data_IF_109230665237
#
_entry.id   IF_109230665237
#
_cell.length_a   1.000
_cell.length_b   1.000
_cell.length_c   1.000
_cell.angle_alpha   90.00
_cell.angle_beta   90.00
_cell.angle_gamma   90.00
#
_symmetry.space_group_name_H-M   'P 1'
#
loop_
_entity.id
_entity.type
_entity.pdbx_description
1 polymer ?
#
# COMPACT_ATOMS: atom_id res chain seq x y z
N UNK A 1 -15.38 15.65 3.21
CA UNK A 1 -16.58 15.04 2.47
C UNK A 1 -17.87 14.58 3.19
N UNK A 2 -17.66 13.79 4.17
CA UNK A 2 -18.62 13.46 4.97
C UNK A 2 -19.86 14.20 6.16
N UNK A 3 -19.27 15.25 6.16
CA UNK A 3 -20.01 16.34 6.45
C UNK A 3 -21.23 16.97 5.43
N UNK A 4 -20.51 17.31 4.21
CA UNK A 4 -20.78 17.85 3.13
C UNK A 4 -22.09 17.10 2.59
N UNK A 5 -21.78 15.57 2.78
CA UNK A 5 -22.42 14.48 2.13
C UNK A 5 -23.74 14.37 2.91
N UNK A 6 -23.68 14.27 4.31
CA UNK A 6 -24.59 14.40 5.46
C UNK A 6 -25.81 15.74 5.08
N UNK A 7 -25.09 16.85 5.32
CA UNK A 7 -25.93 17.91 4.99
C UNK A 7 -26.79 17.86 3.81
N UNK A 8 -26.18 17.54 2.38
CA UNK A 8 -26.63 17.08 1.33
C UNK A 8 -28.01 16.19 1.71
N UNK A 9 -27.51 14.82 2.02
CA UNK A 9 -28.40 13.77 2.11
C UNK A 9 -29.93 14.40 3.29
N UNK A 10 -29.08 14.88 4.08
CA UNK A 10 -30.47 15.59 5.54
C UNK A 10 -31.13 16.60 4.74
N UNK A 11 -31.03 17.49 3.81
CA UNK A 11 -31.50 18.13 3.20
C UNK A 11 -32.37 17.72 2.23
N UNK A 12 -32.33 16.37 1.53
CA UNK A 12 -33.05 15.92 0.86
C UNK A 12 -34.17 14.65 1.59
N UNK A 13 -33.66 14.01 2.32
CA UNK A 13 -34.16 12.74 2.61
C UNK A 13 -34.54 12.68 3.97
N UNK A 14 -34.43 13.89 5.48
CA UNK A 14 -35.11 13.92 6.42
C UNK A 14 -36.66 14.38 6.91
N UNK A 15 -37.05 15.28 5.72
CA UNK A 15 -38.13 16.07 5.17
C UNK A 15 -38.67 14.44 5.08
N UNK A 16 -38.82 13.74 4.38
CA UNK A 16 -38.98 12.03 3.90
C UNK A 16 -39.39 11.03 4.84
N UNK A 17 -39.37 11.38 6.23
CA UNK A 17 -39.89 10.32 7.48
C UNK A 17 -38.27 9.21 7.20
N UNK A 18 -37.18 9.83 6.73
CA UNK A 18 -36.08 8.91 6.56
C UNK A 18 -35.17 9.21 8.48
N UNK A 19 -34.91 7.96 8.83
CA UNK A 19 -34.08 8.37 10.15
C UNK A 19 -32.93 8.73 10.04
N UNK A 20 -32.79 9.68 10.83
CA UNK A 20 -31.06 10.23 10.92
C UNK A 20 -29.81 9.93 10.98
N UNK A 21 -30.11 8.72 11.70
CA UNK A 21 -28.80 7.65 12.10
C UNK A 21 -28.70 7.08 10.41
N UNK A 22 -29.40 6.60 10.18
CA UNK A 22 -29.89 5.66 8.95
C UNK A 22 -29.10 6.40 7.72
N UNK A 23 -29.36 7.60 7.52
CA UNK A 23 -28.91 9.12 6.68
C UNK A 23 -27.53 9.05 7.03
N UNK A 24 -27.03 9.23 8.17
CA UNK A 24 -25.20 9.38 8.29
C UNK A 24 -24.54 8.00 8.14
N UNK A 25 -25.25 7.09 8.78
CA UNK A 25 -24.35 5.72 8.15
C UNK A 25 -24.53 5.74 6.03
N UNK A 26 -25.48 6.11 5.86
CA UNK A 26 -25.31 6.56 4.04
C UNK A 26 -24.09 7.39 3.54
N UNK A 27 -24.35 8.76 4.36
CA UNK A 27 -23.13 9.48 4.59
C UNK A 27 -21.78 8.51 4.77
N UNK A 28 -21.31 7.78 5.42
CA UNK A 28 -19.99 7.15 5.93
C UNK A 28 -20.08 6.51 4.37
N UNK A 29 -20.51 5.72 3.96
CA UNK A 29 -20.37 4.94 3.02
C UNK A 29 -19.89 5.72 1.61
N UNK A 30 -20.59 6.55 1.20
CA UNK A 30 -20.62 7.35 -0.19
C UNK A 30 -19.17 8.26 0.47
N UNK A 31 -18.76 8.71 1.50
CA UNK A 31 -17.78 9.50 1.83
C UNK A 31 -16.54 8.76 0.96
N UNK A 32 -16.40 7.14 1.16
CA UNK A 32 -15.30 6.14 0.97
C UNK A 32 -15.19 6.79 -0.41
N UNK A 33 -16.08 6.76 -1.57
CA UNK A 33 -16.24 6.98 -2.57
C UNK A 33 -15.79 8.21 -3.01
N UNK A 34 -16.39 9.02 -2.46
CA UNK A 34 -16.45 10.51 -2.68
C UNK A 34 -15.50 11.36 -2.58
N UNK A 35 -14.40 12.14 -3.49
CA UNK A 35 -13.13 12.93 -2.95
C UNK A 35 -13.72 14.70 -3.01
N UNK A 36 -14.46 14.87 -3.74
CA UNK A 36 -14.79 16.13 -4.43
C UNK A 36 -16.60 16.68 -3.88
N UNK A 37 -16.50 18.06 -3.97
CA UNK A 37 -18.15 18.68 -3.95
C UNK A 37 -18.81 18.03 -5.05
N UNK A 38 -18.59 18.48 -6.24
CA UNK A 38 -19.64 18.13 -7.33
C UNK A 38 -19.50 16.67 -7.72
N UNK A 39 -18.84 15.52 -7.05
CA UNK A 39 -19.12 14.16 -6.99
C UNK A 39 -19.86 13.84 -5.75
N UNK A 40 -19.89 14.57 -4.74
CA UNK A 40 -20.86 14.33 -4.15
C UNK A 40 -22.39 14.86 -4.42
N UNK A 41 -22.72 16.03 -4.76
CA UNK A 41 -23.58 16.30 -5.29
C UNK A 41 -24.36 15.62 -6.14
N UNK A 42 -23.84 15.36 -7.66
CA UNK A 42 -24.16 14.18 -8.69
C UNK A 42 -24.67 13.30 -7.97
N UNK A 43 -23.86 12.45 -7.13
CA UNK A 43 -24.00 11.20 -6.34
C UNK A 43 -25.43 11.33 -5.93
N UNK A 44 -26.08 12.43 -4.71
CA UNK A 44 -26.87 12.31 -3.91
C UNK A 44 -28.20 12.16 -4.84
N UNK A 45 -28.05 13.09 -6.04
CA UNK A 45 -28.85 13.27 -6.89
C UNK A 45 -29.10 12.20 -7.69
N UNK A 46 -28.97 11.05 -8.18
CA UNK A 46 -28.55 9.63 -8.38
C UNK A 46 -29.97 9.11 -7.24
N UNK A 47 -29.82 9.38 -6.28
CA UNK A 47 -30.28 8.19 -5.08
C UNK A 47 -31.22 8.67 -5.25
N UNK A 48 -32.58 7.43 -5.58
CA UNK A 48 -33.97 7.61 -5.05
C UNK A 48 -33.91 7.08 -3.66
N UNK A 49 -35.25 7.48 -3.34
CA UNK A 49 -35.70 7.70 -1.93
C UNK A 49 -36.07 6.66 -1.49
N UNK A 50 -36.62 5.31 -2.75
CA UNK A 50 -36.72 4.06 -2.35
C UNK A 50 -35.20 3.68 -2.10
N UNK A 51 -34.47 3.74 -2.47
CA UNK A 51 -33.08 3.19 -2.26
C UNK A 51 -32.80 3.67 -1.09
N UNK A 52 -32.68 4.95 -0.39
CA UNK A 52 -32.19 4.91 0.56
C UNK A 52 -33.34 4.91 1.88
N UNK A 53 -34.54 4.96 1.55
CA UNK A 53 -35.09 4.45 2.53
C UNK A 53 -34.92 2.42 3.00
N UNK A 54 -34.77 1.72 1.66
CA UNK A 54 -34.59 0.17 1.67
C UNK A 54 -32.94 -0.01 2.38
N UNK A 55 -32.12 0.69 2.14
CA UNK A 55 -30.99 0.85 2.67
C UNK A 55 -30.73 1.51 4.69
N UNK A 56 -31.92 2.41 4.81
CA UNK A 56 -31.83 2.65 6.12
C UNK A 56 -32.49 1.32 7.07
N UNK A 57 -33.32 0.81 6.08
CA UNK A 57 -34.54 0.03 6.34
C UNK A 57 -33.63 -1.80 7.03
N UNK A 58 -32.93 -1.91 6.11
CA UNK A 58 -31.70 -3.14 6.31
C UNK A 58 -30.72 -2.69 6.84
N UNK A 59 -30.09 -1.58 6.86
CA UNK A 59 -28.84 -1.22 7.73
C UNK A 59 -29.81 -1.05 9.32
N UNK A 60 -30.74 -0.77 9.80
CA UNK A 60 -31.57 -0.65 10.84
C UNK A 60 -31.80 -2.19 11.33
N UNK A 61 -32.83 -3.33 10.87
CA UNK A 61 -32.61 -4.42 10.49
C UNK A 61 -31.56 -5.30 11.46
N UNK A 62 -30.61 -5.11 10.93
CA UNK A 62 -29.08 -5.38 11.84
C UNK A 62 -28.92 -5.01 12.72
N UNK A 63 -28.89 -3.75 13.27
CA UNK A 63 -28.57 -2.89 14.22
C UNK A 63 -29.67 -3.25 15.31
N UNK A 64 -31.04 -3.24 14.92
CA UNK A 64 -31.89 -3.57 16.14
C UNK A 64 -31.91 -4.46 16.33
N UNK A 65 -31.46 -5.99 15.39
CA UNK A 65 -31.26 -7.32 15.74
C UNK A 65 -30.03 -7.52 16.84
N UNK A 66 -29.19 -6.72 16.31
CA UNK A 66 -27.62 -6.98 17.48
C UNK A 66 -28.25 -6.04 18.86
N UNK A 67 -29.20 -5.24 18.92
CA UNK A 67 -29.37 -4.59 20.10
C UNK A 67 -30.66 -5.33 20.84
N UNK A 68 -31.28 -6.23 20.09
CA UNK A 68 -32.18 -7.24 20.99
C UNK A 68 -31.33 -8.27 21.95
N UNK A 69 -30.47 -9.19 20.81
CA UNK A 69 -29.72 -10.23 20.65
C UNK A 69 -28.53 -9.60 22.23
N UNK A 70 -28.32 -8.47 22.42
CA UNK A 70 -27.43 -8.06 23.32
C UNK A 70 -28.38 -7.75 24.51
N UNK A 71 -29.70 -7.38 24.89
CA UNK A 71 -30.80 -7.42 25.81
C UNK A 71 -30.93 -8.66 26.51
N UNK A 72 -31.35 -9.59 25.45
CA UNK A 72 -31.43 -10.90 25.75
C UNK A 72 -30.38 -11.53 26.61
N UNK A 73 -29.67 -11.66 26.19
CA UNK A 73 -27.92 -11.85 27.08
C UNK A 73 -27.77 -11.34 28.24
N UNK A 74 -28.17 -9.83 28.04
CA UNK A 74 -28.31 -9.27 29.95
C UNK A 74 -29.04 -9.78 30.64
N UNK A 75 -30.58 -10.02 29.66
CA UNK A 75 -31.71 -10.24 30.76
C UNK A 75 -31.47 -11.81 31.41
N UNK A 76 -30.71 -12.74 30.01
CA UNK A 76 -30.40 -13.94 30.44
C UNK A 76 -29.34 -14.30 31.80
N UNK A 77 -28.31 -13.63 31.32
CA UNK A 77 -27.16 -13.55 32.35
C UNK A 77 -27.54 -12.87 33.83
N UNK A 78 -28.67 -11.84 33.70
CA UNK A 78 -29.18 -10.87 34.92
C UNK A 78 -31.07 -11.17 35.26
N UNK A 79 -31.45 -12.94 35.47
CA UNK A 79 -32.47 -13.19 35.62
C UNK A 79 -32.96 -12.23 36.73
N UNK A 80 -34.18 -11.53 36.72
CA UNK A 80 -35.27 -10.87 37.78
C UNK A 80 -34.92 -12.16 39.04
N UNK A 81 -35.30 -11.40 39.85
CA UNK A 81 -35.29 -12.55 41.17
C UNK A 81 -36.66 -13.04 40.98
N UNK A 82 -36.92 -14.35 41.34
CA UNK A 82 -38.38 -14.78 40.84
C UNK A 82 -38.92 -14.56 42.09
N UNK A 83 -40.40 -13.66 41.23
CA UNK A 83 -41.23 -13.16 42.67
C UNK A 83 -42.36 -12.44 42.65
N UNK A 84 -41.80 -11.54 41.36
CA UNK A 84 -42.93 -10.75 40.95
C UNK A 84 -44.04 -11.06 39.95
N UNK A 85 -45.29 -11.60 40.71
CA UNK A 85 -46.37 -11.95 40.49
C UNK A 85 -47.55 -11.01 41.56
N UNK A 86 -48.47 -10.26 40.36
CA UNK A 86 -49.25 -9.17 41.08
C UNK A 86 -49.16 -7.64 41.31
N UNK A 87 -49.93 -7.05 41.27
CA UNK A 87 -49.04 -5.80 40.67
C UNK A 87 -49.73 -4.31 42.19
N UNK A 88 -48.92 -5.09 42.97
CA UNK A 88 -49.09 -3.49 44.18
C UNK A 88 -48.07 -3.95 45.01
N UNK A 89 -46.83 -2.75 45.26
CA UNK A 89 -46.20 -2.81 46.69
C UNK A 89 -46.67 -1.75 47.32
N UNK A 90 -47.53 -1.97 48.30
CA UNK A 90 -47.05 -1.07 49.82
C UNK A 90 -45.51 -1.09 49.84
N UNK A 91 -45.03 0.34 50.29
CA UNK A 91 -43.93 0.52 50.22
C UNK A 91 -43.23 0.14 52.00
N UNK A 92 -42.17 -1.06 51.99
CA UNK A 92 -41.24 -1.42 53.40
C UNK A 92 -40.11 -1.61 52.80
N UNK A 93 -38.95 -1.81 53.86
CA UNK A 93 -38.09 -0.51 53.92
C UNK A 93 -36.55 -0.96 53.14
N UNK A 94 -36.01 -0.14 52.29
CA UNK A 94 -34.64 -0.31 51.66
C UNK A 94 -33.69 -1.05 52.54
N UNK A 95 -33.68 -2.50 52.26
CA UNK A 95 -32.32 -2.77 52.45
C UNK A 95 -31.95 -2.65 51.38
N UNK A 96 -30.94 -1.65 51.10
CA UNK A 96 -29.63 -1.37 50.27
C UNK A 96 -29.03 -2.50 49.80
N UNK A 97 -29.42 -3.39 48.57
CA UNK A 97 -28.51 -3.90 47.78
C UNK A 97 -27.08 -2.83 47.90
N UNK A 98 -26.30 -4.09 48.08
CA UNK A 98 -24.43 -3.39 48.18
C UNK A 98 -24.42 -4.03 46.44
N UNK A 99 -25.36 -3.03 45.72
CA UNK A 99 -25.19 -2.37 44.58
C UNK A 99 -23.68 -2.09 44.77
N UNK A 100 -21.96 -2.72 44.34
CA UNK A 100 -21.54 -1.93 43.32
C UNK A 100 -21.90 -1.83 42.30
N UNK A 101 -22.14 -0.73 42.36
CA UNK A 101 -23.05 0.10 40.98
C UNK A 101 -21.77 0.08 40.11
N UNK A 102 -21.25 -0.51 39.34
CA UNK A 102 -20.00 -0.46 38.07
C UNK A 102 -19.87 1.02 38.10
N UNK A 103 -18.99 1.62 38.65
CA UNK A 103 -18.84 3.52 38.47
C UNK A 103 -19.19 3.58 37.00
N UNK A 104 -19.44 4.86 36.53
CA UNK A 104 -19.39 4.82 34.91
C UNK A 104 -18.13 4.69 34.31
N UNK A 105 -16.85 4.45 35.26
CA UNK A 105 -15.63 3.83 34.68
C UNK A 105 -15.69 2.28 34.20
N UNK A 106 -16.19 1.59 34.86
CA UNK A 106 -16.60 -0.07 34.66
C UNK A 106 -17.36 -0.12 33.13
N UNK A 107 -18.31 0.59 32.65
CA UNK A 107 -18.94 0.54 31.58
C UNK A 107 -17.83 1.17 30.45
N UNK A 108 -17.09 2.23 30.32
CA UNK A 108 -16.38 2.79 29.72
C UNK A 108 -15.10 1.56 29.30
N UNK A 109 -14.82 0.94 30.57
CA UNK A 109 -13.22 0.07 29.92
C UNK A 109 -14.43 -0.97 29.57
N UNK A 110 -15.55 -1.56 29.86
CA UNK A 110 -16.28 -3.25 29.11
C UNK A 110 -16.44 -2.50 27.40
N UNK A 111 -17.09 -1.30 27.21
CA UNK A 111 -16.58 -0.74 26.04
C UNK A 111 -15.74 -0.66 25.41
N UNK A 112 -14.84 -0.03 26.37
CA UNK A 112 -13.05 -0.03 25.54
C UNK A 112 -12.43 -1.17 25.20
N UNK A 113 -12.85 -2.00 25.77
CA UNK A 113 -12.51 -3.62 25.68
C UNK A 113 -13.17 -4.19 24.63
N UNK A 114 -14.60 -4.34 24.23
CA UNK A 114 -14.97 -4.77 23.11
C UNK A 114 -14.75 -4.07 22.21
N UNK A 115 -14.11 -2.68 21.94
CA UNK A 115 -13.74 -2.34 20.59
C UNK A 115 -12.78 -2.25 20.56
N UNK A 116 -11.81 -2.71 21.40
CA UNK A 116 -10.45 -2.87 20.99
C UNK A 116 -10.36 -4.35 20.54
N UNK A 117 -10.92 -5.12 21.06
CA UNK A 117 -11.05 -6.44 20.80
C UNK A 117 -11.89 -6.68 19.00
N UNK A 118 -13.01 -5.60 18.62
CA UNK A 118 -13.38 -6.05 17.60
C UNK A 118 -12.80 -5.11 16.95
N UNK A 119 -11.66 -3.92 16.85
CA UNK A 119 -10.19 -3.34 16.27
C UNK A 119 -9.25 -4.41 15.92
N UNK A 120 -9.24 -4.64 16.88
CA UNK A 120 -7.43 -5.54 16.58
C UNK A 120 -7.36 -6.48 15.11
N UNK A 121 -8.50 -7.66 14.98
CA UNK A 121 -8.28 -8.08 14.10
C UNK A 121 -8.12 -7.62 12.96
N UNK A 122 -8.66 -6.31 12.49
CA UNK A 122 -8.59 -5.25 11.37
C UNK A 122 -7.26 -4.39 11.59
N UNK A 123 -6.42 -3.91 12.77
CA UNK A 123 -5.23 -4.06 12.41
C UNK A 123 -4.21 -4.76 12.03
N UNK A 124 -4.32 -6.21 12.55
CA UNK A 124 -3.34 -7.17 12.31
C UNK A 124 -3.43 -6.82 10.61
N UNK A 125 -4.94 -7.33 10.08
CA UNK A 125 -5.08 -7.27 8.95
C UNK A 125 -4.33 -6.46 8.01
N UNK A 126 -4.42 -5.12 8.49
CA UNK A 126 -3.94 -3.74 7.42
C UNK A 126 -2.47 -3.96 7.71
N UNK A 127 -1.69 -4.17 8.70
CA UNK A 127 -0.40 -4.26 8.75
C UNK A 127 0.05 -5.52 7.65
N UNK A 128 -0.45 -6.67 7.84
CA UNK A 128 -0.19 -7.88 6.86
C UNK A 128 -0.66 -7.26 5.80
N UNK A 129 -1.35 -6.22 5.19
CA UNK A 129 -1.49 -6.09 4.08
C UNK A 129 -0.76 -5.12 3.60
N UNK A 130 -0.50 -4.12 4.30
CA UNK A 130 0.95 -3.12 4.36
C UNK A 130 2.49 -4.04 4.00
N UNK A 131 2.27 -5.05 4.86
CA UNK A 131 3.76 -5.64 4.85
C UNK A 131 3.66 -6.57 3.60
N UNK A 132 2.55 -6.68 3.05
CA UNK A 132 2.33 -8.05 1.70
C UNK A 132 3.16 -6.70 0.61
N UNK A 133 2.51 -6.01 0.97
CA UNK A 133 2.41 -4.82 -0.16
C UNK A 133 4.19 -4.20 -0.39
N UNK A 134 4.54 -4.29 0.70
CA UNK A 134 5.82 -3.75 0.66
C UNK A 134 6.62 -5.05 -0.18
N UNK A 135 7.08 -6.41 0.37
CA UNK A 135 7.44 -7.50 -0.29
C UNK A 135 7.35 -7.44 -1.43
N UNK A 136 5.73 -7.23 -1.56
CA UNK A 136 5.65 -7.32 -3.04
C UNK A 136 6.26 -6.39 -4.56
N UNK A 137 5.95 -4.71 -3.87
CA UNK A 137 6.62 -3.90 -4.66
C UNK A 137 8.37 -4.01 -4.50
N UNK A 138 9.00 -4.43 -3.44
CA UNK A 138 10.47 -4.92 -2.81
C UNK A 138 10.77 -6.11 -4.49
N UNK A 139 9.82 -7.15 -4.45
CA UNK A 139 10.31 -8.49 -5.67
C UNK A 139 10.23 -7.45 -6.40
N UNK A 140 9.11 -6.87 -7.06
CA UNK A 140 9.19 -6.12 -8.10
C UNK A 140 10.64 -5.14 -8.71
N UNK A 141 10.53 -4.51 -8.03
CA UNK A 141 11.96 -2.91 -8.22
C UNK A 141 12.99 -4.12 -7.96
N UNK A 142 12.84 -5.40 -7.66
CA UNK A 142 14.26 -6.23 -7.33
C UNK A 142 14.29 -7.37 -8.99
N UNK A 143 13.34 -7.67 -9.77
CA UNK A 143 13.23 -8.46 -11.00
C UNK A 143 13.00 -7.00 -12.05
N UNK A 144 13.47 -5.73 -11.67
CA UNK A 144 13.64 -5.22 -12.79
C UNK A 144 15.25 -4.79 -12.80
N UNK A 145 15.39 -5.01 -11.54
CA UNK A 145 17.11 -4.65 -12.49
C UNK A 145 18.23 -5.70 -12.48
N UNK A 146 17.48 -6.81 -11.78
CA UNK A 146 18.16 -7.93 -12.33
C UNK A 146 17.68 -8.88 -13.37
N UNK A 147 16.58 -7.94 -14.63
CA UNK A 147 16.10 -8.10 -15.64
C UNK A 147 17.12 -8.23 -17.28
N UNK A 148 18.28 -7.56 -16.91
CA UNK A 148 19.06 -7.64 -18.31
C UNK A 148 20.12 -9.20 -17.80
N UNK A 149 20.48 -9.46 -16.45
CA UNK A 149 21.02 -10.83 -16.28
C UNK A 149 20.51 -11.88 -17.05
N UNK A 150 21.96 -12.43 -17.18
CA UNK A 150 22.04 -14.34 -17.71
C UNK A 150 21.07 -15.02 -16.51
N UNK A 151 20.33 -15.74 -17.26
CA UNK A 151 18.93 -17.02 -16.36
C UNK A 151 19.41 -17.17 -15.18
N UNK A 152 20.02 -18.22 -14.93
CA UNK A 152 21.09 -18.44 -14.32
C UNK A 152 21.52 -17.70 -12.94
N UNK A 153 21.75 -16.34 -13.54
CA UNK A 153 22.37 -15.67 -12.77
C UNK A 153 20.64 -15.47 -11.41
N UNK A 154 19.88 -15.12 -12.21
CA UNK A 154 18.14 -14.88 -12.15
C UNK A 154 17.70 -15.43 -11.28
N UNK A 155 17.84 -16.84 -11.68
CA UNK A 155 16.91 -18.09 -10.88
C UNK A 155 17.57 -18.17 -9.51
N UNK A 156 19.25 -17.79 -9.60
CA UNK A 156 19.72 -17.88 -8.02
C UNK A 156 19.62 -16.21 -7.13
N UNK A 157 19.65 -15.38 -8.04
CA UNK A 157 19.11 -13.85 -7.20
C UNK A 157 17.31 -14.08 -6.50
N UNK A 158 16.84 -15.05 -7.79
CA UNK A 158 15.79 -14.77 -6.45
C UNK A 158 15.40 -16.02 -5.61
N UNK A 159 16.30 -16.94 -5.73
CA UNK A 159 16.32 -18.07 -4.38
C UNK A 159 16.77 -17.49 -3.33
N UNK A 160 17.87 -16.79 -3.29
CA UNK A 160 18.60 -15.71 -2.29
C UNK A 160 17.41 -14.66 -1.90
N UNK A 161 17.31 -14.20 -2.66
CA UNK A 161 15.92 -13.16 -2.69
C UNK A 161 14.97 -13.21 -1.38
N UNK A 162 14.28 -14.67 -1.88
CA UNK A 162 13.13 -15.56 -1.13
C UNK A 162 13.78 -15.90 0.34
N UNK A 163 15.41 -16.02 0.55
CA UNK A 163 15.36 -16.05 1.78
C UNK A 163 15.95 -15.24 2.83
N UNK A 164 15.87 -13.90 2.37
CA UNK A 164 16.09 -12.87 2.47
C UNK A 164 15.45 -12.27 3.36
N UNK A 165 15.35 -11.39 4.31
CA UNK A 165 14.43 -10.51 5.26
C UNK A 165 15.18 -9.13 5.08
N UNK A 166 14.58 -8.39 5.16
CA UNK A 166 14.92 -6.71 5.10
C UNK A 166 14.28 -5.99 6.28
N UNK A 167 15.18 -5.56 7.39
CA UNK A 167 14.69 -4.85 8.27
C UNK A 167 13.80 -3.67 7.96
N UNK A 168 14.56 -2.55 6.88
CA UNK A 168 13.90 -1.49 6.79
C UNK A 168 13.85 -1.55 5.14
N UNK A 169 13.16 0.01 4.90
CA UNK A 169 13.25 0.06 3.09
C UNK A 169 14.75 0.68 2.97
N UNK A 170 15.72 0.97 4.06
CA UNK A 170 17.06 1.53 4.05
C UNK A 170 18.08 0.50 3.46
N UNK A 171 17.55 -0.27 4.41
CA UNK A 171 18.68 -1.86 3.97
C UNK A 171 17.96 -2.62 2.54
N UNK A 172 17.15 -2.75 1.91
CA UNK A 172 16.49 -3.15 1.05
C UNK A 172 17.28 -2.03 -0.67
N UNK A 173 17.20 -0.74 -0.26
CA UNK A 173 17.62 0.12 -0.72
C UNK A 173 19.12 -0.46 -1.29
N UNK A 174 19.65 -0.56 -0.26
CA UNK A 174 21.66 -0.78 -0.07
C UNK A 174 21.74 -2.13 -1.19
N UNK A 175 21.00 -3.31 -0.46
CA UNK A 175 21.20 -4.64 -1.18
C UNK A 175 20.94 -4.46 -2.85
N UNK A 176 19.68 -3.51 -2.54
CA UNK A 176 19.75 -3.06 -4.35
C UNK A 176 20.52 -2.50 -5.14
N UNK A 177 21.04 -0.98 -4.35
CA UNK A 177 22.71 -0.46 -5.27
C UNK A 177 23.95 -1.57 -5.32
N UNK A 178 24.42 -2.81 -4.10
CA UNK A 178 24.93 -3.33 -4.60
C UNK A 178 24.74 -4.25 -5.67
N UNK A 179 23.47 -4.88 -5.33
CA UNK A 179 23.06 -5.97 -6.34
C UNK A 179 23.34 -5.05 -7.96
N UNK A 180 22.93 -3.98 -7.79
CA UNK A 180 23.49 -3.41 -9.81
C UNK A 180 24.87 -2.36 -9.90
N UNK A 181 25.91 -2.34 -8.71
CA UNK A 181 27.10 -2.44 -8.61
C UNK A 181 27.69 -3.63 -9.58
N UNK A 182 27.58 -4.90 -8.56
CA UNK A 182 27.97 -6.42 -9.21
C UNK A 182 27.49 -7.09 -10.39
N UNK A 183 26.46 -6.60 -10.63
CA UNK A 183 25.91 -6.75 -12.12
C UNK A 183 26.58 -5.91 -13.07
N UNK A 184 26.95 -4.89 -12.57
CA UNK A 184 27.63 -3.77 -13.76
C UNK A 184 29.09 -4.64 -14.27
N UNK A 185 29.48 -5.05 -12.81
CA UNK A 185 30.75 -5.71 -13.15
C UNK A 185 31.13 -7.20 -13.72
N UNK A 186 30.04 -7.88 -13.28
CA UNK A 186 30.00 -8.80 -14.11
C UNK A 186 29.53 -8.93 -15.59
N UNK A 187 28.65 -7.81 -16.31
CA UNK A 187 28.53 -7.26 -17.52
C UNK A 187 29.70 -6.96 -18.33
N UNK A 188 30.40 -6.21 -17.63
CA UNK A 188 31.73 -5.46 -17.95
C UNK A 188 32.92 -6.70 -17.95
N UNK A 189 33.20 -7.55 -16.91
CA UNK A 189 34.42 -8.35 -17.07
C UNK A 189 33.73 -9.79 -18.30
N UNK A 190 32.41 -9.93 -18.51
CA UNK A 190 31.52 -10.71 -19.90
C UNK A 190 32.09 -9.67 -21.15
N UNK A 191 32.02 -8.81 -21.22
CA UNK A 191 32.13 -7.32 -22.36
C UNK A 191 33.63 -7.82 -22.57
N UNK A 192 34.64 -7.93 -21.39
CA UNK A 192 36.17 -7.99 -21.85
C UNK A 192 36.65 -8.96 -21.94
N UNK A 193 36.02 -10.22 -21.84
CA UNK A 193 36.31 -11.24 -22.11
C UNK A 193 35.85 -11.82 -23.31
N UNK A 194 34.72 -11.19 -23.89
CA UNK A 194 34.37 -11.06 -25.12
C UNK A 194 35.34 -11.08 -26.28
N UNK A 195 35.17 -9.22 -25.82
CA UNK A 195 36.58 -8.43 -26.60
C UNK A 195 37.70 -9.37 -26.64
N UNK A 196 38.10 -9.81 -25.26
CA UNK A 196 39.89 -10.60 -25.39
C UNK A 196 39.66 -11.64 -26.23
N UNK A 197 38.31 -12.45 -26.20
CA UNK A 197 38.25 -13.59 -26.93
C UNK A 197 38.71 -13.10 -28.21
N UNK A 198 38.00 -12.78 -29.49
CA UNK A 198 38.28 -12.17 -30.60
C UNK A 198 40.17 -12.05 -30.74
N UNK A 199 40.12 -13.45 -31.21
CA UNK A 199 41.84 -13.62 -31.18
C UNK A 199 41.95 -12.43 -32.34
N UNK A 200 43.11 -11.88 -32.52
CA UNK A 200 43.56 -10.85 -33.07
C UNK A 200 43.86 -11.67 -34.56
N UNK A 201 43.11 -11.13 -35.82
CA UNK A 201 42.86 -11.66 -36.88
C UNK A 201 44.54 -12.63 -37.25
N UNK A 202 44.34 -13.46 -37.47
CA UNK A 202 46.14 -14.26 -38.05
C UNK A 202 46.69 -13.89 -39.83
N UNK A 203 46.83 -12.91 -39.04
CA UNK A 203 48.05 -12.38 -40.36
C UNK A 203 49.13 -13.20 -40.35
N UNK A 204 48.08 -14.25 -41.07
CA UNK A 204 49.48 -15.52 -41.85
C UNK A 204 50.95 -14.66 -41.81
N UNK A 205 51.72 -15.33 -41.07
CA UNK A 205 53.26 -14.85 -41.39
C UNK A 205 53.69 -15.96 -42.02
N UNK A 206 53.75 -16.21 -43.78
CA UNK A 206 53.66 -17.02 -44.18
C UNK A 206 54.02 -16.07 -45.63
N UNK A 207 55.86 -15.50 -45.80
CA UNK A 207 56.32 -15.64 -46.94
C UNK A 207 56.02 -13.93 -47.32
N UNK A 208 57.82 -13.12 -46.83
CA UNK A 208 58.08 -12.12 -47.41
C UNK A 208 57.47 -11.19 -48.65
N UNK A 209 57.98 -9.93 -48.43
CA UNK A 209 57.48 -9.12 -48.76
C UNK A 209 55.96 -8.28 -49.39
N UNK A 210 55.36 -7.67 -48.26
CA UNK A 210 54.69 -6.48 -48.31
C UNK A 210 55.49 -5.49 -47.32
N UNK A 211 55.24 -4.55 -48.36
CA UNK A 211 55.69 -3.03 -48.13
C UNK A 211 55.07 -2.44 -46.69
N UNK A 212 55.78 -1.75 -46.17
CA UNK A 212 55.42 -0.87 -44.88
C UNK A 212 54.38 -0.11 -45.87
N UNK A 213 53.26 -0.37 -45.98
CA UNK A 213 51.57 0.45 -46.74
C UNK A 213 51.85 1.42 -45.52
N UNK A 214 51.88 2.41 -46.12
CA UNK A 214 51.35 3.78 -44.94
C UNK A 214 50.16 4.07 -45.24
N UNK A 215 49.47 4.50 -44.13
CA UNK A 215 48.06 4.68 -44.27
C UNK A 215 47.58 5.63 -45.30
N UNK A 216 46.47 4.84 -45.72
CA UNK A 216 45.84 5.31 -47.07
C UNK A 216 45.74 6.82 -47.29
N UNK A 217 45.60 7.31 -48.25
CA UNK A 217 45.32 8.87 -48.21
C UNK A 217 44.60 9.25 -47.67
N UNK A 218 43.15 9.05 -47.57
CA UNK A 218 41.95 9.03 -47.04
C UNK A 218 42.14 8.55 -46.06
N UNK A 219 42.69 7.77 -45.06
CA UNK A 219 42.97 7.95 -43.42
C UNK A 219 43.94 8.71 -42.93
N UNK A 220 45.06 9.14 -44.03
CA UNK A 220 45.80 10.27 -43.31
C UNK A 220 45.16 12.04 -43.43
N UNK A 221 43.87 12.11 -44.30
CA UNK A 221 43.07 13.12 -44.55
C UNK A 221 42.34 13.26 -42.96
N UNK A 222 41.49 12.30 -42.90
CA UNK A 222 40.40 11.99 -42.11
C UNK A 222 41.03 12.13 -40.30
N UNK A 223 42.73 11.70 -40.45
CA UNK A 223 43.28 11.84 -39.38
C UNK A 223 43.58 13.68 -38.99
N UNK A 224 44.02 13.87 -40.18
CA UNK A 224 44.43 14.96 -40.44
C UNK A 224 43.16 16.71 -39.94
N UNK A 225 41.69 15.79 -40.39
CA UNK A 225 41.23 16.57 -40.30
C UNK A 225 40.22 16.73 -38.72
N UNK A 226 40.46 15.41 -38.27
CA UNK A 226 39.82 15.00 -36.81
C UNK A 226 41.31 16.20 -36.07
N UNK A 227 42.34 15.61 -36.10
CA UNK A 227 43.68 16.79 -35.71
C UNK A 227 43.31 18.15 -35.52
N UNK A 228 42.79 18.84 -37.04
CA UNK A 228 42.15 19.95 -36.98
C UNK A 228 41.01 20.42 -36.04
N UNK A 229 39.90 19.85 -36.39
CA UNK A 229 38.94 20.26 -35.43
C UNK A 229 38.59 20.39 -34.03
N UNK A 230 39.93 19.28 -33.30
CA UNK A 230 40.55 19.48 -32.43
C UNK A 230 41.52 20.46 -32.19
N UNK A 231 41.67 21.32 -32.71
CA UNK A 231 42.51 22.32 -32.59
C UNK A 231 42.10 24.03 -33.17
N UNK A 232 40.73 23.59 -33.65
CA UNK A 232 39.95 24.60 -33.79
C UNK A 232 38.77 25.00 -32.68
N UNK A 233 38.30 24.08 -32.10
CA UNK A 233 37.66 23.75 -30.54
C UNK A 233 38.50 23.49 -29.70
N UNK A 234 39.33 24.28 -28.68
CA UNK A 234 39.66 24.14 -27.31
C UNK A 234 39.87 25.62 -26.57
N UNK A 235 39.53 25.60 -25.30
CA UNK A 235 39.95 26.35 -24.48
C UNK A 235 39.14 25.33 -23.30
N UNK A 236 40.02 24.09 -23.50
CA UNK A 236 40.91 23.50 -22.24
C UNK A 236 42.11 23.74 -22.26
N UNK A 237 41.99 25.29 -21.42
CA UNK A 237 43.77 25.69 -20.81
C UNK A 237 43.49 24.85 -19.31
N UNK A 238 44.08 24.22 -18.81
CA UNK A 238 44.35 23.63 -18.01
C UNK A 238 43.97 24.40 -16.52
N UNK A 239 43.26 23.45 -15.46
CA UNK A 239 44.11 24.15 -14.01
C UNK A 239 43.64 23.03 -13.24
N UNK A 240 45.18 22.45 -12.78
CA UNK A 240 44.89 21.26 -11.70
C UNK A 240 44.13 21.12 -10.25
N UNK A 241 43.98 19.79 -10.07
CA UNK A 241 43.41 19.84 -8.86
C UNK A 241 44.25 18.97 -8.62
#
# INVERSE_FOLDING_TARGET
>A
MKQKLLELLNAKYFGKGVRKDGIEQLANSLCMTVSTDEEAQALVDKLTDEQVTEFVKEWRKTVDSEVTKGVDTYKSKNPAPAGSGDPNPAPKPEVKPDVTNPQPQDIATIIKEAVSAAVEPFKTRLDTMDQNTIVSNRLKLFNEKIEKAPDYFKEKALRDYNRMAFKDDEDFDAFIKETETDLSKVNQEIADQTNGGFRRPFINTGNSNTQKEEPSAAVKEYVAEQAAASKADNPLGGKTI
#
